data_IF_751738708515
#
_entry.id   IF_751738708515
#
_cell.length_a   1.000
_cell.length_b   1.000
_cell.length_c   1.000
_cell.angle_alpha   90.00
_cell.angle_beta   90.00
_cell.angle_gamma   90.00
#
_symmetry.space_group_name_H-M   'P 1'
#
loop_
_entity.id
_entity.type
_entity.pdbx_description
1 polymer ?
#
# COMPACT_ATOMS: atom_id res chain seq x y z
N UNK A 1 13.09 -23.14 -62.29
CA UNK A 1 14.55 -24.09 -62.97
C UNK A 1 14.96 -24.88 -61.47
N UNK A 2 15.09 -25.98 -61.23
CA UNK A 2 15.36 -27.56 -60.77
C UNK A 2 16.21 -26.65 -59.37
N UNK A 3 15.67 -27.46 -58.40
CA UNK A 3 15.99 -29.00 -57.90
C UNK A 3 17.37 -29.43 -57.40
N UNK A 4 17.22 -29.64 -55.92
CA UNK A 4 17.70 -30.91 -55.55
C UNK A 4 17.21 -31.21 -53.98
N UNK A 5 16.69 -32.32 -53.70
CA UNK A 5 16.50 -32.95 -52.42
C UNK A 5 17.91 -33.59 -52.27
N UNK A 6 18.46 -34.21 -50.84
CA UNK A 6 18.67 -35.03 -50.21
C UNK A 6 18.58 -35.63 -49.05
N UNK A 7 17.96 -36.79 -48.82
CA UNK A 7 17.73 -37.26 -47.66
C UNK A 7 19.20 -38.55 -47.44
N UNK A 8 19.31 -38.67 -46.47
CA UNK A 8 19.87 -39.67 -45.81
C UNK A 8 19.49 -39.93 -44.65
N UNK A 9 18.81 -41.38 -44.50
CA UNK A 9 18.83 -42.51 -43.09
C UNK A 9 19.75 -42.82 -42.94
N UNK A 10 20.20 -43.68 -42.15
CA UNK A 10 20.78 -45.07 -41.27
C UNK A 10 21.08 -44.81 -39.61
N UNK A 11 20.27 -45.28 -38.68
CA UNK A 11 20.22 -46.77 -38.53
C UNK A 11 20.33 -47.47 -37.33
N UNK A 12 19.40 -48.30 -36.87
CA UNK A 12 19.91 -49.13 -35.28
C UNK A 12 21.14 -49.65 -35.21
N UNK A 13 21.60 -49.80 -33.94
CA UNK A 13 21.89 -50.88 -33.26
C UNK A 13 21.70 -50.93 -31.46
N UNK A 14 20.70 -52.25 -31.12
CA UNK A 14 20.50 -52.56 -30.11
C UNK A 14 21.73 -53.52 -29.57
N UNK A 15 22.41 -53.90 -28.39
CA UNK A 15 22.72 -54.82 -28.08
C UNK A 15 21.82 -55.07 -26.33
N UNK A 16 21.76 -56.20 -26.20
CA UNK A 16 21.19 -56.93 -25.00
C UNK A 16 22.27 -57.96 -24.27
N UNK A 17 22.54 -57.83 -23.09
CA UNK A 17 22.62 -58.33 -22.65
C UNK A 17 22.12 -58.46 -21.37
N UNK A 18 21.60 -60.03 -21.35
CA UNK A 18 20.95 -60.72 -20.30
C UNK A 18 22.38 -61.01 -18.95
N UNK A 19 21.49 -61.16 -17.83
CA UNK A 19 23.12 -61.76 -16.83
C UNK A 19 21.85 -62.19 -15.69
N UNK A 20 21.52 -63.23 -15.46
CA UNK A 20 20.78 -63.27 -13.92
C UNK A 20 21.81 -63.51 -12.49
N UNK A 21 21.34 -63.15 -11.32
CA UNK A 21 22.19 -63.68 -10.26
C UNK A 21 21.15 -63.06 -9.07
N UNK A 22 20.25 -63.67 -8.23
CA UNK A 22 20.54 -64.00 -6.93
C UNK A 22 19.85 -62.75 -5.93
N UNK A 23 18.55 -63.19 -4.98
CA UNK A 23 18.68 -62.18 -4.13
C UNK A 23 19.26 -62.64 -3.09
N UNK A 24 19.06 -61.07 -2.33
CA UNK A 24 19.21 -61.25 -1.00
C UNK A 24 17.88 -59.74 -0.52
N UNK A 25 17.13 -60.16 0.24
CA UNK A 25 16.68 -59.32 1.10
C UNK A 25 17.04 -58.17 2.15
N UNK A 26 16.30 -56.82 1.93
CA UNK A 26 17.43 -55.83 3.09
C UNK A 26 16.49 -54.76 2.93
N UNK A 27 15.29 -54.50 3.83
CA UNK A 27 14.25 -53.67 3.94
C UNK A 27 14.77 -52.18 3.07
N UNK A 28 13.67 -51.84 2.95
CA UNK A 28 13.16 -50.53 2.26
C UNK A 28 12.57 -49.88 3.21
N UNK A 29 13.65 -48.69 2.97
CA UNK A 29 13.74 -47.31 3.97
C UNK A 29 13.56 -46.14 2.65
N UNK A 30 12.01 -46.15 1.72
CA UNK A 30 11.86 -44.95 0.82
C UNK A 30 12.45 -43.89 1.50
N UNK A 31 13.37 -43.23 1.39
CA UNK A 31 13.63 -41.97 1.59
C UNK A 31 13.03 -41.59 0.68
N UNK A 32 11.64 -40.40 1.24
CA UNK A 32 11.18 -39.65 0.33
C UNK A 32 11.97 -38.22 -0.02
N UNK A 33 12.99 -38.39 -1.35
CA UNK A 33 12.98 -37.12 -1.86
C UNK A 33 12.17 -35.88 -2.00
N UNK A 34 12.29 -35.68 -1.11
CA UNK A 34 11.05 -34.22 -1.03
C UNK A 34 12.01 -33.05 -2.15
N UNK A 35 11.59 -33.02 -3.53
CA UNK A 35 12.21 -32.25 -4.18
C UNK A 35 11.93 -31.04 -3.50
N UNK A 36 12.66 -30.21 -3.52
CA UNK A 36 13.24 -28.71 -3.16
C UNK A 36 12.14 -27.99 -4.28
N UNK A 37 11.71 -28.22 -4.75
CA UNK A 37 11.13 -26.98 -5.42
C UNK A 37 12.08 -25.52 -5.10
N UNK A 38 12.92 -25.21 -5.35
CA UNK A 38 13.28 -23.85 -5.98
C UNK A 38 12.32 -22.92 -6.22
N UNK A 39 11.79 -22.31 -5.43
CA UNK A 39 10.88 -21.06 -6.25
C UNK A 39 11.92 -20.23 -6.56
N UNK A 40 11.79 -19.53 -7.76
CA UNK A 40 12.15 -18.83 -8.30
C UNK A 40 11.59 -17.47 -8.03
N UNK A 41 11.22 -17.63 -6.43
CA UNK A 41 11.17 -16.22 -5.74
C UNK A 41 11.86 -14.59 -5.92
N UNK A 42 11.58 -13.86 -6.63
CA UNK A 42 12.12 -12.64 -6.12
C UNK A 42 12.19 -12.22 -4.56
N UNK A 43 13.43 -12.13 -4.00
CA UNK A 43 14.03 -12.00 -2.64
C UNK A 43 14.31 -11.07 -2.42
N UNK A 44 14.08 -10.59 -1.78
CA UNK A 44 14.98 -8.52 -1.40
C UNK A 44 16.31 -9.05 -1.62
N UNK A 45 16.64 -8.20 -2.84
CA UNK A 45 17.73 -7.72 -3.16
C UNK A 45 18.10 -5.96 -3.41
N UNK A 46 19.35 -5.45 -2.89
CA UNK A 46 19.88 -4.23 -2.40
C UNK A 46 20.08 -3.55 -3.91
N UNK A 47 20.45 -4.56 -5.27
CA UNK A 47 20.53 -3.89 -6.26
C UNK A 47 19.18 -3.77 -7.00
N UNK A 48 18.83 -4.06 -6.57
CA UNK A 48 16.77 -3.45 -7.27
C UNK A 48 16.61 -1.99 -7.12
N UNK A 49 17.94 -1.23 -5.89
CA UNK A 49 17.37 0.14 -5.63
C UNK A 49 18.18 0.91 -6.21
N UNK A 50 17.78 1.76 -7.12
CA UNK A 50 18.21 3.06 -7.53
C UNK A 50 19.36 4.16 -6.78
N UNK A 51 20.71 4.08 -7.31
CA UNK A 51 21.90 4.51 -6.69
C UNK A 51 21.26 5.68 -5.59
N UNK A 52 21.57 4.93 -4.11
CA UNK A 52 20.90 6.69 -3.46
C UNK A 52 19.75 6.66 -2.46
N UNK A 53 18.50 5.43 -2.84
CA UNK A 53 17.31 5.27 -2.39
C UNK A 53 17.21 4.44 -1.48
N UNK A 54 18.82 3.68 -1.08
CA UNK A 54 19.18 3.06 0.51
C UNK A 54 20.63 3.90 1.40
N UNK A 55 19.84 4.38 2.14
CA UNK A 55 20.90 4.87 2.99
C UNK A 55 21.80 4.17 3.89
N UNK A 56 22.91 4.17 3.73
CA UNK A 56 24.57 3.25 5.13
C UNK A 56 23.92 1.72 4.02
N UNK A 57 24.47 1.00 5.35
CA UNK A 57 24.63 -0.50 5.00
C UNK A 57 22.93 -1.04 5.61
N UNK A 58 22.49 -1.96 4.28
CA UNK A 58 21.62 -3.11 4.87
C UNK A 58 22.04 -4.30 5.59
N UNK A 59 21.43 -3.99 6.44
CA UNK A 59 21.48 -5.72 7.62
C UNK A 59 20.81 -6.27 7.71
N UNK A 60 21.54 -7.24 8.24
CA UNK A 60 20.48 -8.53 7.92
C UNK A 60 20.50 -8.99 9.55
N UNK A 61 19.51 -9.17 10.51
CA UNK A 61 19.14 -9.75 11.44
C UNK A 61 18.10 -10.57 11.65
N UNK A 62 17.95 -11.30 12.55
CA UNK A 62 16.75 -12.18 13.27
C UNK A 62 15.97 -11.30 13.38
N UNK A 63 14.14 -11.61 13.04
CA UNK A 63 13.08 -11.11 13.25
C UNK A 63 11.93 -11.55 13.75
N UNK A 64 10.97 -11.45 14.22
CA UNK A 64 9.57 -12.22 13.96
C UNK A 64 8.93 -11.38 13.62
N UNK A 65 7.89 -12.27 12.58
CA UNK A 65 6.83 -11.80 11.89
C UNK A 65 5.43 -11.55 12.83
N UNK A 66 4.29 -11.37 12.14
CA UNK A 66 2.86 -11.32 13.15
C UNK A 66 2.32 -12.46 13.47
N UNK A 67 2.37 -13.67 12.50
CA UNK A 67 2.46 -14.99 12.83
C UNK A 67 2.89 -15.60 13.70
N UNK A 68 4.18 -14.81 14.97
CA UNK A 68 5.25 -15.21 15.30
C UNK A 68 6.20 -16.09 14.94
N UNK A 69 6.45 -16.10 13.76
CA UNK A 69 7.58 -16.65 13.11
C UNK A 69 8.81 -16.43 13.61
N UNK A 70 10.02 -17.02 13.55
CA UNK A 70 11.20 -16.15 13.31
C UNK A 70 11.45 -16.70 12.19
N UNK A 71 12.39 -15.83 11.79
CA UNK A 71 13.04 -15.54 10.47
C UNK A 71 14.53 -14.63 10.17
N UNK A 72 14.84 -14.49 8.99
CA UNK A 72 15.89 -13.43 8.86
C UNK A 72 15.17 -12.09 7.91
N UNK A 73 15.69 -10.73 8.41
CA UNK A 73 15.23 -9.68 7.67
C UNK A 73 16.42 -8.70 7.25
N UNK A 74 15.76 -7.72 6.43
CA UNK A 74 17.18 -6.83 5.94
C UNK A 74 16.41 -5.32 6.59
N UNK A 75 17.33 -4.96 6.83
CA UNK A 75 16.96 -3.81 7.90
C UNK A 75 17.28 -3.02 6.75
N UNK A 76 16.23 -2.01 5.89
CA UNK A 76 16.80 -1.15 5.19
C UNK A 76 16.19 0.24 5.72
N UNK A 77 17.34 1.30 5.75
CA UNK A 77 17.14 2.90 5.85
C UNK A 77 16.72 3.70 3.89
N UNK A 78 15.76 3.90 4.27
CA UNK A 78 15.67 4.76 2.64
C UNK A 78 16.08 5.91 2.65
N UNK A 79 15.96 6.64 1.59
CA UNK A 79 16.31 8.09 1.66
C UNK A 79 15.03 9.15 2.08
N UNK A 80 13.69 8.64 1.91
CA UNK A 80 12.45 9.33 2.03
C UNK A 80 11.85 10.38 0.92
N UNK A 81 12.78 10.29 -0.18
CA UNK A 81 12.81 11.13 -1.53
C UNK A 81 12.83 10.41 -2.91
N UNK A 82 12.29 10.46 -3.65
CA UNK A 82 12.73 9.86 -4.87
C UNK A 82 14.10 10.35 -5.30
N UNK A 83 15.16 9.28 -5.65
CA UNK A 83 15.98 9.84 -6.39
C UNK A 83 16.04 9.79 -7.95
N UNK A 84 15.24 9.19 -8.64
CA UNK A 84 15.32 9.18 -10.21
C UNK A 84 14.09 9.88 -10.80
N UNK A 85 13.08 10.44 -10.14
CA UNK A 85 12.44 11.31 -10.59
C UNK A 85 12.37 13.01 -10.00
N UNK A 86 11.93 13.95 -10.24
CA UNK A 86 11.50 15.23 -9.22
C UNK A 86 10.54 15.24 -9.29
N UNK A 87 9.74 15.47 -7.79
CA UNK A 87 8.95 15.66 -6.86
C UNK A 87 8.06 17.20 -7.36
N UNK A 88 7.22 17.06 -7.75
CA UNK A 88 6.23 18.43 -7.92
C UNK A 88 5.77 18.24 -9.29
N UNK A 89 4.89 18.82 -9.74
CA UNK A 89 4.15 19.99 -9.38
C UNK A 89 3.02 19.87 -8.21
N UNK A 90 2.41 20.84 -7.84
CA UNK A 90 1.58 20.02 -6.71
C UNK A 90 -0.18 21.04 -6.71
N UNK A 91 -0.40 22.01 -5.75
CA UNK A 91 -1.26 23.02 -6.57
C UNK A 91 -1.09 23.67 -7.05
N UNK A 92 -2.22 24.39 -8.12
CA UNK A 92 -2.48 24.94 -9.08
C UNK A 92 -2.15 26.96 -8.58
N UNK A 93 -1.55 27.37 -8.87
CA UNK A 93 -1.82 28.64 -8.36
C UNK A 93 -2.98 29.51 -8.84
N UNK A 94 -3.47 29.39 -9.83
CA UNK A 94 -4.38 30.48 -10.24
C UNK A 94 -5.85 29.59 -10.80
N UNK A 95 -6.70 29.58 -11.20
CA UNK A 95 -7.83 28.86 -11.33
C UNK A 95 -7.64 28.89 -13.40
N UNK A 96 -6.11 29.81 -13.71
CA UNK A 96 -5.75 29.38 -15.67
C UNK A 96 -4.63 28.60 -15.29
N UNK A 97 -4.36 28.13 -14.21
CA UNK A 97 -3.02 27.24 -14.40
C UNK A 97 -3.71 25.80 -15.04
N UNK A 98 -2.86 25.25 -16.20
CA UNK A 98 -3.09 24.07 -16.93
C UNK A 98 -2.88 22.85 -16.03
N UNK A 99 -2.98 21.47 -16.32
CA UNK A 99 -2.49 20.78 -16.31
C UNK A 99 -1.46 20.52 -15.88
N UNK A 100 -0.78 20.90 -17.32
CA UNK A 100 1.09 20.44 -16.97
C UNK A 100 1.82 21.46 -15.85
N UNK A 101 1.10 22.53 -14.99
CA UNK A 101 1.64 23.23 -14.30
C UNK A 101 1.18 22.77 -13.06
N UNK A 102 0.21 21.54 -12.33
CA UNK A 102 -0.23 21.25 -11.40
C UNK A 102 -0.30 19.73 -11.22
N UNK A 103 -0.56 19.64 -9.88
CA UNK A 103 -0.43 18.00 -9.88
C UNK A 103 -1.54 17.14 -10.23
N UNK A 104 -2.07 16.02 -9.54
CA UNK A 104 -2.99 15.24 -9.57
C UNK A 104 -3.73 15.50 -8.23
N UNK A 105 -5.28 15.00 -8.41
CA UNK A 105 -6.27 14.39 -7.47
C UNK A 105 -6.39 12.92 -7.27
N UNK A 106 -6.44 12.13 -6.43
CA UNK A 106 -7.28 10.87 -6.61
C UNK A 106 -8.19 10.42 -4.97
N UNK A 107 -9.31 10.70 -5.59
CA UNK A 107 -10.41 10.23 -4.11
C UNK A 107 -10.37 8.96 -4.03
N UNK A 108 -10.27 8.22 -4.51
CA UNK A 108 -11.07 6.34 -4.79
C UNK A 108 -11.55 6.26 -6.03
N UNK A 109 -12.66 7.36 -6.38
CA UNK A 109 -13.48 7.24 -7.66
C UNK A 109 -12.58 7.62 -8.77
N UNK A 110 -11.48 8.45 -9.24
CA UNK A 110 -10.86 8.58 -10.25
C UNK A 110 -9.26 9.04 -9.94
N UNK A 111 -8.60 9.74 -11.04
CA UNK A 111 -7.82 10.59 -10.80
C UNK A 111 -7.97 11.33 -11.90
N UNK A 112 -7.42 12.77 -11.38
CA UNK A 112 -8.10 14.04 -11.45
C UNK A 112 -7.15 14.88 -11.88
N UNK A 113 -6.60 15.52 -13.07
CA UNK A 113 -5.73 16.68 -13.02
C UNK A 113 -6.59 17.77 -12.09
N UNK A 114 -5.23 17.70 -11.12
CA UNK A 114 -5.45 19.35 -10.18
C UNK A 114 -5.22 20.46 -11.04
N UNK A 115 -5.87 21.12 -12.12
CA UNK A 115 -6.26 22.08 -12.80
C UNK A 115 -6.75 23.13 -12.15
N UNK A 116 -6.77 24.66 -12.65
CA UNK A 116 -7.70 25.59 -12.31
C UNK A 116 -8.97 25.41 -12.80
N UNK A 117 -8.86 24.37 -14.07
CA UNK A 117 -10.82 24.18 -13.98
C UNK A 117 -11.08 23.12 -13.40
N UNK A 118 -10.68 22.48 -12.98
CA UNK A 118 -10.96 21.08 -11.57
C UNK A 118 -11.09 21.96 -10.42
N UNK A 119 -10.48 22.85 -10.01
CA UNK A 119 -10.77 24.01 -8.94
C UNK A 119 -11.85 24.79 -9.06
N UNK A 120 -12.58 25.19 -9.97
CA UNK A 120 -13.38 26.04 -10.04
C UNK A 120 -14.97 25.45 -10.20
N UNK A 121 -14.76 23.72 -10.42
CA UNK A 121 -16.18 23.10 -10.28
C UNK A 121 -15.61 22.07 -9.61
N UNK A 122 -15.09 22.34 -7.94
CA UNK A 122 -15.35 21.66 -7.12
C UNK A 122 -16.66 21.42 -6.50
N UNK A 123 -17.07 22.85 -6.56
CA UNK A 123 -19.04 23.00 -5.77
C UNK A 123 -19.91 22.02 -6.52
N UNK A 124 -19.97 21.65 -7.70
CA UNK A 124 -20.37 20.98 -8.50
C UNK A 124 -20.25 19.51 -8.65
N UNK A 125 -18.57 19.10 -8.76
CA UNK A 125 -17.97 17.72 -8.41
C UNK A 125 -18.63 17.16 -7.26
N UNK A 126 -18.69 17.82 -5.44
CA UNK A 126 -18.95 17.22 -4.86
C UNK A 126 -20.19 17.40 -4.31
N UNK A 127 -21.16 18.59 -5.43
CA UNK A 127 -22.62 18.56 -5.32
C UNK A 127 -22.61 19.14 -3.78
N UNK A 128 -21.42 20.29 -3.64
CA UNK A 128 -21.44 20.94 -1.97
C UNK A 128 -21.03 22.75 -2.37
N UNK A 129 -21.89 23.62 -2.19
CA UNK A 129 -21.58 24.70 -2.57
C UNK A 129 -20.76 25.51 -1.37
N UNK A 130 -20.39 24.86 -0.42
CA UNK A 130 -18.85 25.50 0.28
C UNK A 130 -17.78 25.24 -0.01
N UNK A 131 -17.91 24.65 -1.13
CA UNK A 131 -16.08 24.71 -1.84
C UNK A 131 -15.76 26.11 -2.15
N UNK A 132 -14.80 26.50 -1.79
CA UNK A 132 -14.27 27.98 -1.66
C UNK A 132 -12.46 28.06 -2.22
N UNK A 133 -12.16 27.32 -2.94
CA UNK A 133 -10.49 27.25 -3.15
C UNK A 133 -9.60 28.46 -3.64
N UNK A 134 -10.59 29.26 -3.63
CA UNK A 134 -10.00 30.48 -4.88
C UNK A 134 -10.86 32.02 -4.31
N UNK A 135 -10.00 32.74 -4.57
CA UNK A 135 -10.04 34.22 -4.39
C UNK A 135 -10.93 35.20 -5.45
N UNK A 136 -11.72 35.92 -5.53
CA UNK A 136 -12.01 36.61 -6.43
C UNK A 136 -11.18 37.22 -7.50
N UNK A 137 -10.00 37.25 -7.19
CA UNK A 137 -9.41 37.87 -8.16
C UNK A 137 -8.52 36.29 -9.35
N UNK A 138 -8.96 35.07 -8.51
CA UNK A 138 -9.05 33.94 -9.54
C UNK A 138 -7.46 33.24 -8.71
N UNK A 139 -6.97 33.58 -7.23
CA UNK A 139 -5.85 32.95 -6.67
C UNK A 139 -6.31 31.81 -5.72
N UNK A 140 -5.82 30.71 -6.30
CA UNK A 140 -5.58 29.58 -5.63
C UNK A 140 -5.56 29.52 -4.05
N UNK A 141 -6.61 29.48 -2.60
CA UNK A 141 -5.68 29.21 -1.46
C UNK A 141 -4.99 28.04 -1.55
N UNK A 142 -3.43 28.35 -1.22
CA UNK A 142 -2.44 27.22 -1.16
C UNK A 142 -2.07 27.35 -0.05
N UNK A 143 -1.17 26.23 0.96
CA UNK A 143 -0.44 26.61 1.86
C UNK A 143 0.43 26.85 1.55
N UNK A 144 1.06 28.21 1.53
CA UNK A 144 2.16 28.79 1.24
C UNK A 144 3.41 28.88 2.11
N UNK A 145 2.93 28.15 3.67
CA UNK A 145 3.85 28.44 4.26
C UNK A 145 3.88 27.16 5.11
N UNK A 146 4.73 26.95 6.27
CA UNK A 146 4.99 25.35 6.68
C UNK A 146 4.01 25.61 8.00
N UNK A 147 3.93 26.70 8.60
CA UNK A 147 2.44 26.73 9.81
C UNK A 147 0.61 26.36 9.10
N UNK A 148 0.91 27.12 7.87
CA UNK A 148 -0.73 26.54 7.04
C UNK A 148 -0.34 25.53 6.52
N UNK A 149 0.49 24.27 6.12
CA UNK A 149 0.74 23.33 5.71
C UNK A 149 1.07 22.79 7.15
N UNK A 150 1.37 22.69 7.99
CA UNK A 150 1.29 21.88 9.23
C UNK A 150 0.00 22.16 9.91
N UNK A 151 -0.71 22.76 9.72
CA UNK A 151 -2.33 23.12 10.33
C UNK A 151 -3.20 22.88 9.39
N UNK A 152 -3.00 22.40 7.93
CA UNK A 152 -3.89 21.84 6.68
C UNK A 152 -3.52 20.32 6.84
N UNK A 153 -2.28 19.91 7.29
CA UNK A 153 -1.57 18.74 6.77
C UNK A 153 -2.35 17.42 7.84
N UNK A 154 -3.26 17.65 8.26
CA UNK A 154 -3.70 16.90 9.75
C UNK A 154 -5.27 16.85 9.35
N UNK A 155 -5.75 15.76 10.10
CA UNK A 155 -7.53 14.92 10.62
C UNK A 155 -8.12 16.63 10.95
N UNK A 156 -7.83 16.75 11.62
CA UNK A 156 -8.67 18.11 12.37
C UNK A 156 -7.70 19.71 12.11
N UNK A 157 -7.96 19.57 10.49
CA UNK A 157 -7.83 20.97 9.89
C UNK A 157 -8.22 22.14 10.82
N UNK A 158 -7.31 23.08 11.05
CA UNK A 158 -7.52 24.69 11.63
C UNK A 158 -8.56 25.11 10.61
N UNK A 159 -9.87 25.55 11.32
CA UNK A 159 -10.60 26.56 10.85
C UNK A 159 -10.30 27.57 9.35
N UNK A 160 -8.99 27.88 9.86
CA UNK A 160 -8.24 29.02 9.12
C UNK A 160 -7.62 28.38 7.62
N UNK A 161 -7.65 27.60 7.96
CA UNK A 161 -7.01 26.43 6.84
C UNK A 161 -8.10 25.56 5.64
N UNK A 162 -9.30 25.43 6.43
CA UNK A 162 -10.08 25.10 5.18
C UNK A 162 -10.18 26.04 4.50
N UNK A 163 -10.76 25.25 3.03
CA UNK A 163 -10.98 25.50 1.84
C UNK A 163 -9.55 26.04 1.14
N UNK A 164 -8.76 25.07 1.60
CA UNK A 164 -7.14 25.02 0.54
C UNK A 164 -7.01 23.94 0.12
N UNK A 165 -6.11 24.31 -1.25
CA UNK A 165 -5.22 22.82 -1.64
C UNK A 165 -4.16 22.83 -1.15
N UNK A 166 -4.08 22.24 -0.10
CA UNK A 166 -3.19 21.79 0.40
C UNK A 166 -1.44 21.24 -0.21
N UNK A 167 -0.45 21.54 -0.20
CA UNK A 167 1.02 21.30 -0.37
C UNK A 167 2.07 21.16 0.31
N UNK A 168 2.77 20.76 0.68
CA UNK A 168 4.30 20.40 1.35
C UNK A 168 5.47 21.00 0.46
N UNK A 169 6.59 21.23 1.30
CA UNK A 169 7.85 21.45 0.50
C UNK A 169 9.38 20.97 1.54
N UNK A 170 9.99 20.18 0.83
CA UNK A 170 10.89 19.73 1.46
C UNK A 170 11.70 20.17 2.57
N UNK A 171 11.73 21.95 2.52
CA UNK A 171 12.17 22.70 3.23
C UNK A 171 11.77 22.81 5.05
N UNK A 172 10.06 22.64 4.48
CA UNK A 172 9.14 22.66 5.63
C UNK A 172 9.40 21.35 6.57
N UNK A 173 10.11 20.76 6.13
CA UNK A 173 10.36 19.98 6.94
C UNK A 173 11.64 19.61 7.75
N UNK A 174 11.54 18.90 9.10
CA UNK A 174 12.37 18.46 10.08
C UNK A 174 13.59 19.12 9.60
N UNK A 175 14.53 19.98 9.98
CA UNK A 175 15.99 20.38 9.62
C UNK A 175 16.10 20.77 7.70
N UNK A 176 15.16 20.65 7.35
CA UNK A 176 14.87 20.79 5.60
C UNK A 176 15.03 19.67 5.42
N UNK A 177 15.32 18.47 5.69
CA UNK A 177 15.80 17.26 4.72
C UNK A 177 14.86 16.40 4.91
N UNK A 178 15.08 15.44 3.73
CA UNK A 178 14.20 14.44 3.36
C UNK A 178 13.83 13.29 4.72
N UNK A 179 12.63 12.78 5.62
CA UNK A 179 12.41 12.40 6.34
C UNK A 179 12.90 10.41 6.37
N UNK A 180 13.67 10.29 6.96
CA UNK A 180 14.29 8.63 6.53
C UNK A 180 13.41 7.69 7.43
N UNK A 181 13.07 6.45 6.45
CA UNK A 181 12.33 5.78 7.53
C UNK A 181 13.46 4.31 7.09
N UNK A 182 13.11 3.46 8.33
CA UNK A 182 13.88 2.11 8.36
C UNK A 182 12.76 1.05 8.14
N UNK A 183 12.72 0.20 7.74
CA UNK A 183 11.89 -1.07 7.67
C UNK A 183 13.10 -2.37 7.32
N UNK A 184 11.86 -3.40 8.21
CA UNK A 184 12.77 -4.60 8.38
C UNK A 184 11.90 -5.45 7.53
N UNK A 185 12.13 -6.23 6.49
CA UNK A 185 11.76 -6.52 4.99
C UNK A 185 12.03 -8.15 5.19
N UNK A 186 11.51 -9.03 5.56
CA UNK A 186 11.24 -10.72 5.46
C UNK A 186 12.34 -10.49 4.10
N UNK A 187 13.38 -11.71 4.63
CA UNK A 187 14.26 -11.63 2.83
C UNK A 187 14.04 -13.35 2.64
N UNK A 188 12.80 -14.18 3.85
CA UNK A 188 12.23 -15.44 3.17
C UNK A 188 10.18 -15.01 2.96
N UNK A 189 10.00 -14.23 2.04
CA UNK A 189 8.48 -14.05 2.70
C UNK A 189 7.50 -15.00 2.71
N UNK A 190 6.57 -15.45 3.82
CA UNK A 190 5.62 -15.67 4.08
C UNK A 190 4.06 -16.04 4.47
N UNK A 191 3.74 -17.06 3.19
CA UNK A 191 2.01 -16.16 3.21
C UNK A 191 1.35 -16.96 4.28
N UNK A 192 0.80 -15.57 4.67
CA UNK A 192 -0.13 -15.85 5.81
C UNK A 192 -1.52 -16.71 5.75
N UNK A 193 -2.15 -17.12 7.09
CA UNK A 193 -3.02 -17.72 6.56
C UNK A 193 -4.57 -16.94 6.30
N UNK A 194 -4.25 -15.83 6.55
CA UNK A 194 -5.49 -14.67 5.91
C UNK A 194 -4.83 -13.63 5.34
N UNK A 195 -5.33 -13.13 4.46
CA UNK A 195 -5.11 -11.14 4.53
C UNK A 195 -4.64 -11.06 5.51
N UNK A 196 -4.22 -9.49 5.51
CA UNK A 196 -3.84 -8.45 6.46
C UNK A 196 -4.56 -7.02 6.00
N UNK A 197 -5.48 -6.96 6.44
CA UNK A 197 -6.05 -5.26 6.45
C UNK A 197 -5.05 -4.47 7.66
N UNK A 198 -5.11 -5.06 8.51
CA UNK A 198 -4.13 -4.53 9.08
C UNK A 198 -2.59 -4.70 9.10
N UNK A 199 -2.55 -3.23 8.80
CA UNK A 199 -0.85 -3.17 8.55
C UNK A 199 -0.03 -2.50 8.88
N UNK A 200 1.14 -2.27 9.29
CA UNK A 200 2.21 -1.51 10.19
C UNK A 200 2.37 0.16 10.08
N UNK A 201 1.12 0.49 9.09
CA UNK A 201 1.53 2.17 8.41
C UNK A 201 1.71 2.18 7.38
N UNK A 202 2.79 1.03 6.96
CA UNK A 202 3.35 1.52 5.60
C UNK A 202 3.34 0.20 4.98
N UNK A 203 2.66 0.28 3.63
CA UNK A 203 2.69 -1.15 3.35
C UNK A 203 3.92 -1.61 2.20
N UNK A 204 4.90 -0.86 2.20
CA UNK A 204 5.82 -0.98 1.82
C UNK A 204 7.63 0.16 1.41
N UNK A 205 8.15 -0.04 0.48
CA UNK A 205 9.01 1.09 0.40
C UNK A 205 9.03 0.91 -1.69
N UNK A 206 9.47 2.10 -2.20
CA UNK A 206 9.95 1.87 -3.71
C UNK A 206 11.03 1.65 -3.84
N UNK A 207 11.61 1.65 -5.21
CA UNK A 207 12.79 1.17 -5.57
C UNK A 207 13.76 2.35 -5.57
N UNK A 208 13.02 3.98 -5.44
CA UNK A 208 13.39 4.81 -5.60
C UNK A 208 13.55 5.44 -4.12
N UNK A 209 13.30 5.06 -2.80
CA UNK A 209 13.83 4.85 -1.97
C UNK A 209 12.23 5.24 -0.98
N UNK A 210 11.22 5.38 -1.83
CA UNK A 210 10.08 6.41 -0.69
C UNK A 210 9.39 5.30 0.06
N UNK A 211 8.56 5.60 0.48
CA UNK A 211 7.41 5.31 1.53
C UNK A 211 6.13 4.61 0.66
N UNK A 212 5.79 4.06 0.78
CA UNK A 212 4.95 3.35 -0.01
C UNK A 212 3.50 3.63 1.38
N UNK A 213 2.75 4.07 1.49
CA UNK A 213 1.79 4.18 2.59
C UNK A 213 0.55 3.98 2.30
N UNK A 214 -0.22 4.01 3.62
CA UNK A 214 -2.11 3.57 3.37
C UNK A 214 -2.61 4.65 2.81
N UNK A 215 -4.09 4.06 2.23
CA UNK A 215 -4.53 5.10 1.68
C UNK A 215 -4.81 6.98 2.26
N UNK A 216 -4.78 7.75 1.70
CA UNK A 216 -4.93 9.11 2.16
C UNK A 216 -6.20 9.14 2.91
N UNK A 217 -6.89 9.41 3.90
CA UNK A 217 -7.80 10.09 4.20
C UNK A 217 -9.36 10.60 4.01
N UNK A 218 -9.24 10.50 2.59
CA UNK A 218 -10.36 10.89 1.75
C UNK A 218 -11.73 11.79 2.88
N UNK A 219 -11.86 11.56 3.55
CA UNK A 219 -13.26 11.57 3.66
C UNK A 219 -13.04 13.00 4.60
N UNK A 220 -11.67 12.42 5.78
CA UNK A 220 -11.48 14.00 6.80
C UNK A 220 -10.54 14.78 5.74
N UNK A 221 -10.45 14.77 4.10
CA UNK A 221 -9.81 15.79 3.51
C UNK A 221 -10.98 16.47 3.11
N UNK A 222 -11.90 15.81 2.70
CA UNK A 222 -12.40 16.04 1.76
C UNK A 222 -13.69 17.23 2.82
N UNK A 223 -14.25 16.77 4.18
CA UNK A 223 -14.71 17.06 5.10
C UNK A 223 -14.08 18.63 5.81
N UNK A 224 -12.78 18.99 5.21
CA UNK A 224 -12.20 20.26 5.59
C UNK A 224 -12.65 20.99 4.22
N UNK A 225 -13.08 20.81 3.11
CA UNK A 225 -13.18 21.71 1.92
C UNK A 225 -11.59 21.39 1.48
N UNK A 226 -10.81 20.75 2.05
CA UNK A 226 -9.58 20.49 1.19
C UNK A 226 -9.06 19.66 -0.03
N UNK A 227 -8.16 19.84 -0.45
CA UNK A 227 -7.79 18.62 -1.58
C UNK A 227 -6.00 18.89 -1.33
N UNK A 228 -5.85 17.52 -0.77
CA UNK A 228 -4.35 17.33 -0.61
C UNK A 228 -3.90 17.13 -2.20
N UNK A 229 -3.12 18.03 -2.55
CA UNK A 229 -2.13 17.80 -3.83
C UNK A 229 -1.42 16.88 -3.75
N UNK A 230 -1.28 15.65 -4.74
CA UNK A 230 -0.49 14.59 -5.17
C UNK A 230 0.19 15.11 -6.19
N UNK A 231 1.57 14.86 -6.59
CA UNK A 231 2.23 15.14 -7.60
C UNK A 231 2.01 14.34 -8.82
N UNK A 232 2.73 13.89 -9.95
CA UNK A 232 2.24 13.42 -11.43
C UNK A 232 2.60 11.92 -11.07
N UNK A 233 3.37 11.68 -10.03
CA UNK A 233 3.83 10.32 -9.73
C UNK A 233 3.16 9.41 -8.42
N UNK A 234 1.98 10.56 -7.93
CA UNK A 234 1.54 9.89 -6.63
C UNK A 234 1.60 10.08 -5.27
N UNK A 235 2.78 10.65 -5.13
CA UNK A 235 3.15 11.18 -4.12
C UNK A 235 2.99 12.37 -3.31
N UNK A 236 3.18 12.92 -2.05
CA UNK A 236 3.34 13.75 -1.29
C UNK A 236 3.80 14.30 -0.12
N UNK A 237 4.02 15.82 0.40
CA UNK A 237 4.64 15.94 1.81
C UNK A 237 3.19 15.82 3.13
N UNK A 238 3.87 15.17 3.76
CA UNK A 238 3.12 15.31 5.28
C UNK A 238 4.27 15.60 6.66
N UNK A 239 3.91 16.78 7.18
CA UNK A 239 4.98 17.25 8.31
C UNK A 239 5.71 16.49 9.34
N UNK A 240 4.83 14.79 9.20
CA UNK A 240 5.68 14.03 9.95
C UNK A 240 6.23 13.32 9.29
N UNK A 241 5.78 12.54 8.30
CA UNK A 241 5.90 11.57 8.00
C UNK A 241 7.16 11.81 6.30
N UNK A 242 7.16 13.00 6.11
CA UNK A 242 7.93 13.72 5.13
C UNK A 242 7.01 13.05 3.43
N UNK A 243 7.71 12.90 2.42
CA UNK A 243 7.40 12.72 1.27
C UNK A 243 7.08 11.19 0.91
N UNK A 244 5.80 10.81 0.78
CA UNK A 244 5.40 9.43 0.63
C UNK A 244 3.96 9.41 -0.29
N UNK A 245 4.01 8.09 -0.93
CA UNK A 245 3.35 7.30 -2.06
C UNK A 245 2.02 6.89 -1.59
N UNK A 246 0.94 7.44 -2.17
CA UNK A 246 -0.61 6.82 -1.86
C UNK A 246 -1.49 6.10 -3.37
N UNK A 247 -0.81 6.71 -4.34
CA UNK A 247 -1.15 5.95 -5.83
C UNK A 247 0.47 5.71 -6.73
N UNK A 248 0.26 4.96 -7.78
CA UNK A 248 1.94 4.87 -8.68
C UNK A 248 1.05 5.26 -9.94
N UNK A 249 1.60 5.57 -10.72
CA UNK A 249 1.42 6.12 -11.73
C UNK A 249 2.61 5.98 -13.14
N UNK A 250 3.37 5.30 -12.30
CA UNK A 250 4.90 4.63 -13.46
C UNK A 250 6.07 5.48 -13.43
N UNK A 251 6.07 6.17 -12.35
CA UNK A 251 7.08 7.18 -12.47
C UNK A 251 8.15 6.14 -11.38
N UNK A 252 9.83 7.21 -11.88
CA UNK A 252 10.90 6.59 -11.30
C UNK A 252 11.40 5.46 -11.66
N UNK A 253 11.92 4.37 -10.91
CA UNK A 253 13.20 3.21 -10.97
C UNK A 253 12.28 2.09 -11.01
N UNK A 254 12.23 1.56 -12.08
CA UNK A 254 11.73 0.58 -12.54
C UNK A 254 12.02 -0.61 -13.47
N UNK A 255 12.21 -2.03 -12.61
CA UNK A 255 13.26 -3.09 -13.11
C UNK A 255 11.75 -3.86 -14.26
N UNK A 256 12.22 -3.81 -15.16
CA UNK A 256 11.01 -4.48 -16.45
C UNK A 256 11.23 -5.99 -16.31
N UNK A 257 9.74 -6.60 -16.36
CA UNK A 257 9.75 -8.09 -16.24
C UNK A 257 9.70 -8.06 -18.00
N UNK A 258 10.21 -9.29 -18.12
CA UNK A 258 10.49 -9.79 -19.45
C UNK A 258 9.15 -10.82 -19.50
N UNK A 259 8.26 -10.95 -18.62
CA UNK A 259 7.07 -12.00 -19.00
C UNK A 259 5.94 -11.71 -19.12
N UNK A 260 5.24 -12.71 -20.30
CA UNK A 260 4.03 -12.05 -20.69
C UNK A 260 2.72 -11.59 -19.73
N UNK A 261 2.02 -10.68 -19.95
CA UNK A 261 1.44 -10.36 -19.20
C UNK A 261 1.29 -9.31 -18.00
N UNK A 262 2.92 -9.29 -17.31
CA UNK A 262 3.56 -8.73 -16.43
C UNK A 262 4.02 -7.43 -16.48
N UNK A 263 4.12 -6.34 -15.16
CA UNK A 263 4.30 -5.38 -15.87
C UNK A 263 5.76 -5.19 -14.70
N UNK A 264 6.62 -3.95 -14.81
CA UNK A 264 7.73 -3.72 -14.24
C UNK A 264 7.35 -3.62 -12.76
N UNK A 265 8.39 -4.21 -11.78
CA UNK A 265 8.16 -4.27 -10.25
C UNK A 265 9.11 -2.73 -10.25
N UNK A 266 8.23 -1.89 -9.11
CA UNK A 266 8.23 -0.26 -8.29
C UNK A 266 9.28 -0.83 -7.22
N UNK A 267 8.53 -1.61 -6.70
CA UNK A 267 9.05 -2.04 -4.67
C UNK A 267 8.84 -3.13 -4.45
N UNK A 268 9.05 -3.30 -2.86
CA UNK A 268 8.48 -4.51 -1.89
C UNK A 268 7.77 -4.13 -0.98
N UNK A 269 6.70 -4.72 -0.96
CA UNK A 269 6.12 -4.96 0.45
C UNK A 269 6.43 -5.14 1.81
N UNK A 270 5.76 -4.58 2.70
CA UNK A 270 6.42 -5.03 3.86
C UNK A 270 6.33 -6.17 4.82
N UNK A 271 6.09 -7.37 3.99
CA UNK A 271 5.88 -8.76 4.08
C UNK A 271 7.47 -9.43 2.91
N UNK A 272 7.99 -8.67 2.35
CA UNK A 272 8.68 -8.86 2.03
C UNK A 272 8.35 -9.38 0.16
N UNK A 273 7.23 -8.92 -0.34
CA UNK A 273 6.89 -9.58 -1.61
C UNK A 273 7.54 -8.65 -2.40
N UNK A 274 7.43 -8.30 -3.74
CA UNK A 274 7.71 -7.61 -4.73
C UNK A 274 6.69 -7.19 -5.23
N UNK A 275 6.21 -5.45 -5.36
CA UNK A 275 5.29 -4.91 -5.93
C UNK A 275 5.67 -4.54 -7.41
N UNK A 276 4.63 -4.76 -8.46
CA UNK A 276 4.60 -4.21 -9.61
C UNK A 276 3.51 -3.25 -9.78
N UNK A 277 3.44 -2.47 -11.02
CA UNK A 277 2.57 -1.36 -11.49
C UNK A 277 1.54 -2.50 -11.69
N UNK A 278 0.68 -1.54 -11.94
CA UNK A 278 -0.96 -2.43 -12.12
C UNK A 278 -0.84 -2.56 -13.22
N UNK A 279 -1.44 -3.90 -13.17
CA UNK A 279 -1.84 -4.69 -14.73
C UNK A 279 -2.84 -3.70 -15.36
N UNK A 280 -2.24 -3.95 -16.95
CA UNK A 280 -3.38 -3.00 -17.88
C UNK A 280 -4.96 -3.83 -18.02
N UNK A 281 -5.75 -3.10 -18.73
CA UNK A 281 -7.12 -4.51 -18.89
C UNK A 281 -7.25 -5.71 -19.69
N UNK A 282 -6.25 -5.41 -20.41
CA UNK A 282 -5.78 -6.82 -21.07
C UNK A 282 -5.66 -7.43 -20.55
N UNK A 283 -4.13 -7.50 -19.25
CA UNK A 283 -3.64 -8.65 -19.07
C UNK A 283 -4.57 -8.91 -17.40
N UNK A 284 -5.29 -7.76 -17.35
CA UNK A 284 -6.46 -8.44 -16.22
C UNK A 284 -7.42 -9.38 -16.52
N UNK A 285 -7.60 -9.47 -18.16
CA UNK A 285 -8.50 -10.39 -18.68
C UNK A 285 -8.12 -11.76 -18.51
N UNK A 286 -6.82 -12.32 -18.51
CA UNK A 286 -5.92 -13.26 -18.59
C UNK A 286 -4.92 -14.02 -17.01
N UNK A 287 -5.07 -13.06 -16.23
CA UNK A 287 -4.54 -13.09 -14.60
C UNK A 287 -5.68 -12.88 -13.73
N UNK A 288 -5.31 -14.05 -12.68
CA UNK A 288 -6.16 -14.22 -11.77
C UNK A 288 -5.73 -13.34 -10.54
N UNK A 289 -5.66 -12.21 -9.81
CA UNK A 289 -5.21 -11.93 -9.05
C UNK A 289 -6.25 -12.26 -7.48
N UNK A 290 -5.73 -12.61 -6.67
CA UNK A 290 -6.52 -12.05 -5.13
C UNK A 290 -7.05 -11.38 -4.36
N UNK A 291 -7.35 -11.44 -3.19
CA UNK A 291 -8.01 -10.16 -2.44
C UNK A 291 -7.23 -9.04 -2.47
N UNK A 292 -5.52 -9.55 -2.09
CA UNK A 292 -4.67 -8.05 -1.80
C UNK A 292 -3.83 -8.15 -3.41
N UNK A 293 -4.28 -8.39 -4.32
CA UNK A 293 -3.83 -8.08 -6.24
C UNK A 293 -2.71 -9.04 -6.34
N UNK A 294 -2.30 -10.02 -5.42
CA UNK A 294 -1.12 -10.76 -5.69
C UNK A 294 -1.22 -12.12 -6.75
N UNK A 295 -0.67 -12.86 -7.27
CA UNK A 295 -0.30 -13.83 -7.76
C UNK A 295 0.39 -14.12 -7.86
N UNK A 296 0.79 -15.82 -8.57
CA UNK A 296 2.19 -16.33 -8.83
C UNK A 296 2.70 -16.61 -10.30
N UNK A 297 3.61 -16.25 -10.69
CA UNK A 297 4.15 -17.40 -11.43
C UNK A 297 5.32 -18.25 -11.32
N UNK A 298 5.75 -18.52 -12.84
CA UNK A 298 6.62 -19.53 -12.77
C UNK A 298 8.49 -18.91 -12.79
N UNK A 299 8.08 -17.80 -12.89
CA UNK A 299 9.43 -16.73 -13.52
C UNK A 299 9.87 -16.57 -12.04
N UNK A 300 8.98 -15.50 -11.36
CA UNK A 300 8.77 -14.37 -10.22
C UNK A 300 8.23 -14.98 -8.91
N UNK A 301 7.81 -16.19 -8.84
CA UNK A 301 6.89 -16.32 -7.45
C UNK A 301 5.51 -15.44 -7.37
N UNK A 302 5.33 -15.51 -5.77
CA UNK A 302 4.18 -14.44 -5.79
C UNK A 302 4.97 -13.02 -5.75
N UNK A 303 3.94 -12.48 -6.51
CA UNK A 303 4.05 -10.81 -5.98
C UNK A 303 2.82 -10.21 -6.60
N UNK A 304 2.87 -8.50 -5.85
CA UNK A 304 1.76 -8.00 -6.20
C UNK A 304 1.31 -7.16 -7.08
N UNK A 305 0.72 -7.09 -7.71
CA UNK A 305 0.18 -5.75 -8.59
C UNK A 305 -0.25 -4.73 -7.72
N UNK A 306 0.23 -3.39 -8.32
CA UNK A 306 -0.11 -2.48 -7.09
C UNK A 306 -2.10 -2.01 -8.15
N UNK A 307 -3.08 -1.05 -7.31
CA UNK A 307 -4.01 -0.45 -7.90
C UNK A 307 -3.92 0.24 -8.51
N UNK A 308 -4.87 0.50 -9.76
CA UNK A 308 -5.12 2.14 -10.34
C UNK A 308 -4.55 2.94 -9.31
N UNK A 309 -4.39 4.09 -9.97
CA UNK A 309 -3.98 5.26 -8.71
C UNK A 309 -5.19 5.84 -8.08
N UNK A 310 -6.49 5.54 -9.22
CA UNK A 310 -7.88 5.73 -8.72
C UNK A 310 -8.29 5.55 -7.42
N UNK A 311 -7.73 4.08 -6.62
CA UNK A 311 -8.26 3.54 -6.13
C UNK A 311 -7.83 4.54 -4.78
N UNK A 312 -6.53 4.98 -4.31
CA UNK A 312 -6.24 5.86 -3.62
C UNK A 312 -5.71 4.64 -2.40
N UNK A 313 -5.22 3.79 -2.70
CA UNK A 313 -4.63 2.57 -2.11
C UNK A 313 -3.19 1.52 -3.33
N UNK A 314 -2.29 1.91 -3.24
CA UNK A 314 -0.97 1.07 -3.56
C UNK A 314 -1.60 -0.22 -3.48
N UNK A 315 -1.67 -1.00 -2.83
CA UNK A 315 -2.02 -1.82 -2.04
C UNK A 315 -3.25 -2.33 -1.11
N UNK A 316 -4.35 -3.17 -1.85
CA UNK A 316 -5.27 -3.32 -0.31
C UNK A 316 -5.47 -4.13 0.71
N UNK A 317 -4.21 -4.90 0.45
CA UNK A 317 -3.63 -5.58 2.20
C UNK A 317 -2.53 -6.27 1.18
N UNK A 318 -1.76 -7.42 2.59
CA UNK A 318 -0.65 -8.23 2.55
C UNK A 318 -1.39 -9.30 2.91
N UNK A 319 -0.83 -10.37 1.69
CA UNK A 319 -0.87 -11.65 1.89
C UNK A 319 -0.13 -12.21 2.64
N UNK A 320 1.01 -11.51 2.68
CA UNK A 320 2.39 -12.44 3.46
C UNK A 320 2.42 -11.90 5.31
N UNK A 321 3.25 -12.32 5.86
CA UNK A 321 3.31 -12.26 7.28
C UNK A 321 4.37 -11.33 7.70
N UNK A 322 3.83 -10.21 8.05
CA UNK A 322 5.46 -9.57 8.68
C UNK A 322 5.95 -8.47 9.63
N UNK A 323 6.86 -7.61 9.48
CA UNK A 323 7.70 -7.59 11.20
C UNK A 323 6.41 -6.30 11.71
N UNK A 324 5.69 -6.97 12.38
CA UNK A 324 4.77 -5.96 13.43
C UNK A 324 5.49 -5.07 14.73
N UNK A 325 6.92 -5.72 14.81
CA UNK A 325 7.38 -4.56 15.91
C UNK A 325 8.64 -4.16 15.37
N UNK A 326 8.66 -2.71 14.90
CA UNK A 326 10.10 -2.24 14.18
C UNK A 326 10.10 -1.58 13.13
N UNK A 327 9.23 -1.53 12.15
CA UNK A 327 8.85 -0.65 10.84
C UNK A 327 8.11 0.85 12.08
N UNK A 328 8.82 1.13 13.70
CA UNK A 328 8.49 2.64 13.85
C UNK A 328 9.22 3.03 13.88
N UNK A 329 9.55 3.67 12.19
CA UNK A 329 10.09 4.73 11.96
C UNK A 329 9.20 5.63 10.62
N UNK A 330 8.21 4.90 10.37
CA UNK A 330 7.12 5.68 9.73
C UNK A 330 6.39 6.58 10.81
N UNK A 331 5.40 7.75 10.34
CA UNK A 331 5.29 8.82 10.75
C UNK A 331 3.55 7.72 11.05
N UNK A 332 3.22 8.47 12.31
CA UNK A 332 2.01 8.05 12.87
C UNK A 332 0.81 8.00 11.71
N UNK A 333 0.10 6.95 11.38
CA UNK A 333 -1.07 6.83 10.71
C UNK A 333 -1.35 8.19 11.12
N UNK A 334 -1.95 9.51 9.43
CA UNK A 334 -2.19 10.21 9.94
C UNK A 334 -4.00 10.15 10.44
N UNK A 335 -3.95 10.38 11.24
CA UNK A 335 -5.81 9.90 11.95
C UNK A 335 -5.73 10.13 13.73
N UNK A 336 -3.89 10.26 14.12
CA UNK A 336 -4.60 10.23 15.95
C UNK A 336 -4.19 12.23 16.20
N UNK A 337 -4.77 12.51 16.67
CA UNK A 337 -4.39 13.97 17.26
C UNK A 337 -3.29 13.71 18.55
N UNK A 338 -2.19 14.62 18.64
CA UNK A 338 -1.68 14.45 19.46
C UNK A 338 -2.18 15.15 20.16
N UNK A 339 -2.71 14.33 21.09
CA UNK A 339 -3.52 14.72 22.79
C UNK A 339 -4.88 14.32 22.94
N UNK A 340 -5.43 13.48 22.26
CA UNK A 340 -6.32 12.50 22.69
C UNK A 340 -5.54 11.55 23.26
N UNK A 341 -6.83 10.61 24.36
CA UNK A 341 -6.32 10.01 25.09
C UNK A 341 -6.01 8.58 24.27
N UNK A 342 -4.90 8.12 24.52
CA UNK A 342 -3.87 7.15 23.91
C UNK A 342 -5.13 5.72 23.21
N UNK A 343 -5.17 5.66 21.81
CA UNK A 343 -6.20 5.25 21.19
C UNK A 343 -5.96 3.61 22.49
N UNK A 344 -7.59 3.25 22.80
CA UNK A 344 -7.23 2.37 23.55
C UNK A 344 -7.05 0.75 22.50
N UNK A 345 -5.87 0.39 23.61
CA UNK A 345 -5.68 -1.38 23.11
C UNK A 345 -7.01 -2.20 22.98
N UNK A 346 -7.28 -2.17 22.54
CA UNK A 346 -8.85 -3.26 22.95
C UNK A 346 -8.94 -3.44 21.98
N UNK A 347 -7.96 -3.93 20.96
CA UNK A 347 -7.92 -5.19 19.82
C UNK A 347 -9.01 -5.09 18.92
N UNK A 348 -10.00 -3.97 18.97
CA UNK A 348 -11.09 -4.28 17.69
C UNK A 348 -10.32 -3.00 16.39
N UNK A 349 -10.07 -3.60 15.27
CA UNK A 349 -9.89 -3.05 14.32
C UNK A 349 -11.24 -2.15 13.66
N UNK A 350 -11.37 -0.83 14.41
CA UNK A 350 -12.85 -0.60 14.12
C UNK A 350 -12.17 0.31 12.50
N UNK A 351 -11.54 1.06 11.78
CA UNK A 351 -11.67 0.92 10.20
C UNK A 351 -12.06 -0.40 9.34
N UNK A 352 -11.46 -1.36 9.69
CA UNK A 352 -12.07 -2.49 9.03
C UNK A 352 -13.40 -3.07 9.82
N UNK A 353 -13.88 -2.82 10.84
CA UNK A 353 -15.12 -2.98 11.14
C UNK A 353 -16.19 -2.42 10.33
N UNK A 354 -15.51 -0.85 10.40
CA UNK A 354 -16.53 0.42 10.05
C UNK A 354 -16.51 -0.02 8.45
N UNK A 355 -15.84 -0.03 7.48
CA UNK A 355 -15.91 -0.57 6.20
C UNK A 355 -16.40 -1.62 5.90
N UNK A 356 -16.51 -2.75 6.80
CA UNK A 356 -17.29 -4.12 6.58
C UNK A 356 -18.92 -3.95 6.96
N UNK A 357 -18.85 -2.68 7.73
CA UNK A 357 -19.92 -1.99 8.04
C UNK A 357 -21.09 -1.45 7.24
N UNK A 358 -20.35 -0.89 6.07
CA UNK A 358 -20.55 0.11 5.33
C UNK A 358 -20.87 1.29 6.25
N UNK A 359 -20.51 1.94 7.43
CA UNK A 359 -20.51 3.11 7.92
C UNK A 359 -19.53 3.76 7.72
N UNK A 360 -19.27 4.97 8.34
CA UNK A 360 -18.08 5.80 8.60
C UNK A 360 -17.20 5.16 9.99
N UNK A 361 -15.69 5.51 9.80
CA UNK A 361 -15.22 5.25 11.00
C UNK A 361 -16.07 5.97 12.63
N UNK A 362 -16.29 7.56 12.55
CA UNK A 362 -16.44 8.24 13.21
C UNK A 362 -17.83 7.90 13.60
N UNK A 363 -19.17 7.24 12.77
CA UNK A 363 -20.23 6.88 13.27
C UNK A 363 -20.05 5.48 14.17
N UNK A 364 -19.31 4.59 13.60
CA UNK A 364 -18.95 3.40 14.26
C UNK A 364 -18.01 3.83 15.76
N UNK A 365 -16.91 5.07 15.98
CA UNK A 365 -16.38 5.40 17.16
C UNK A 365 -17.51 6.10 18.33
N UNK A 366 -18.65 6.71 17.60
CA UNK A 366 -19.55 7.12 18.63
C UNK A 366 -20.89 5.99 18.87
N UNK A 367 -20.94 5.72 17.59
CA UNK A 367 -21.89 3.88 18.79
C UNK A 367 -20.70 3.26 19.55
N UNK A 368 -19.55 2.91 19.26
CA UNK A 368 -18.98 2.31 20.49
C UNK A 368 -18.81 2.57 21.45
N UNK A 369 -18.85 4.16 21.95
CA UNK A 369 -18.70 4.42 23.08
C UNK A 369 -20.01 4.56 23.61
N UNK A 370 -20.78 4.27 23.42
CA UNK A 370 -22.02 3.57 23.95
C UNK A 370 -21.90 2.25 25.13
N UNK A 371 -21.06 1.79 25.12
CA UNK A 371 -21.27 0.38 25.82
C UNK A 371 -21.73 -0.92 25.25
N UNK A 372 -22.99 0.01 24.44
CA UNK A 372 -23.63 -1.24 24.72
C UNK A 372 -24.13 -1.13 22.77
N UNK A 373 -23.64 -2.90 22.51
CA UNK A 373 -24.02 -3.13 21.10
C UNK A 373 -25.49 -2.76 20.65
N UNK A 374 -26.61 -2.78 21.25
CA UNK A 374 -27.95 -2.32 20.98
C UNK A 374 -28.40 -1.14 20.93
N UNK A 375 -27.35 -0.35 21.56
CA UNK A 375 -27.68 0.96 21.52
C UNK A 375 -26.42 1.54 20.23
N UNK A 376 -25.87 1.15 20.03
CA UNK A 376 -24.65 0.88 18.37
C UNK A 376 -25.47 0.51 17.36
N UNK A 377 -25.82 -0.11 17.29
CA UNK A 377 -26.73 -1.02 16.17
C UNK A 377 -27.69 0.05 15.65
N UNK A 378 -28.46 0.56 16.87
CA UNK A 378 -29.47 1.71 17.00
C UNK A 378 -28.80 2.91 15.75
N UNK A 379 -28.21 3.69 16.52
CA UNK A 379 -27.00 4.35 16.29
C UNK A 379 -26.91 4.76 14.53
N UNK A 380 -26.49 3.33 14.18
CA UNK A 380 -25.53 2.85 12.81
C UNK A 380 -27.25 2.19 12.31
N UNK A 381 -28.40 2.54 12.25
CA UNK A 381 -29.53 1.83 11.68
C UNK A 381 -29.53 0.53 11.44
N UNK A 382 -29.04 -0.42 12.02
CA UNK A 382 -29.21 -1.80 12.14
C UNK A 382 -29.43 -2.64 12.99
N UNK A 383 -28.98 -3.92 13.35
CA UNK A 383 -29.78 -4.66 14.16
C UNK A 383 -28.00 -5.43 14.62
N UNK A 384 -27.81 -5.59 16.09
CA UNK A 384 -26.65 -6.25 16.65
C UNK A 384 -26.62 -7.73 15.70
N UNK A 385 -27.61 -8.20 15.76
CA UNK A 385 -27.49 -9.40 15.19
C UNK A 385 -26.96 -9.68 13.52
N UNK A 386 -27.66 -8.68 12.79
CA UNK A 386 -26.93 -8.20 11.60
C UNK A 386 -25.44 -7.61 11.85
N UNK A 387 -24.84 -7.09 12.03
CA UNK A 387 -23.39 -6.36 12.76
C UNK A 387 -22.71 -7.88 13.27
N UNK A 388 -23.07 -8.68 14.02
CA UNK A 388 -22.36 -9.58 14.49
C UNK A 388 -22.31 -10.32 13.58
N UNK A 389 -22.92 -10.82 12.13
CA UNK A 389 -23.25 -11.93 10.90
C UNK A 389 -21.91 -11.03 9.91
N UNK A 390 -22.34 -9.59 9.55
CA UNK A 390 -21.08 -9.02 9.13
C UNK A 390 -19.88 -9.19 9.34
N UNK A 391 -19.39 -9.28 10.73
CA UNK A 391 -18.29 -9.51 11.18
C UNK A 391 -17.93 -10.98 11.34
N UNK A 392 -18.67 -11.87 11.31
CA UNK A 392 -18.22 -13.20 11.41
C UNK A 392 -18.09 -13.64 13.05
N UNK A 393 -19.10 -12.94 13.61
CA UNK A 393 -18.64 -13.08 15.66
C UNK A 393 -20.23 -13.40 16.10
N UNK A 394 -20.04 -13.79 17.79
CA UNK A 394 -21.31 -13.77 17.95
C UNK A 394 -21.91 -12.46 18.38
N UNK A 395 -23.29 -11.93 19.11
CA UNK A 395 -23.34 -11.13 19.43
C UNK A 395 -22.92 -11.12 20.50
N UNK A 396 -22.91 -11.75 21.40
CA UNK A 396 -22.03 -12.02 22.53
C UNK A 396 -20.62 -11.28 22.79
N UNK A 397 -19.88 -11.85 21.83
CA UNK A 397 -18.36 -11.56 21.82
C UNK A 397 -18.52 -10.26 21.59
N UNK A 398 -19.09 -9.68 20.29
CA UNK A 398 -19.23 -8.68 20.37
C UNK A 398 -19.53 -7.20 21.18
N UNK A 399 -20.72 -8.18 22.27
CA UNK A 399 -20.66 -7.31 23.20
C UNK A 399 -19.63 -6.83 24.67
N UNK A 400 -19.39 -8.04 24.85
CA UNK A 400 -17.80 -8.05 25.40
C UNK A 400 -16.50 -7.33 25.04
N UNK A 401 -16.88 -7.52 23.41
CA UNK A 401 -15.59 -6.49 22.79
C UNK A 401 -16.17 -4.95 23.20
N UNK A 402 -17.10 -4.55 22.76
CA UNK A 402 -17.39 -3.01 23.31
C UNK A 402 -17.74 -2.52 24.55
N UNK A 403 -17.96 -3.34 25.87
CA UNK A 403 -17.99 -3.27 26.82
C UNK A 403 -16.45 -3.09 27.55
N UNK A 404 -15.69 -3.94 26.92
CA UNK A 404 -14.04 -3.55 27.44
C UNK A 404 -13.68 -1.78 26.77
N UNK A 405 -14.19 -1.52 25.52
CA UNK A 405 -14.11 -0.19 24.91
C UNK A 405 -14.22 0.77 26.24
N UNK A 406 -15.24 0.58 26.87
CA UNK A 406 -15.54 1.57 28.21
C UNK A 406 -15.58 1.30 29.49
N UNK A 407 -14.71 0.61 29.77
CA UNK A 407 -14.03 0.72 31.45
C UNK A 407 -13.18 0.88 31.93
N UNK A 408 -12.18 1.82 30.36
CA UNK A 408 -10.87 2.33 31.12
C UNK A 408 -11.00 4.17 31.23
#
# INVERSE_FOLDING_TARGET
>A
MNRRLLTASIASLAILMASCGTSESSSDTTASTVATQESNQHVFEEEHFAAGAIVGDVVTADCTLNGGRKTSCASVTIAGYPVSYKVGPFCPDTITTTAKDAGIWFDGSGVYDLDGKFITNLADFYDDSEWKLYDSNGNVNVTDTQEAFEGAARPDVEEQYQNHCVEGQLAWLTDGKPIKTTMQIPLSPVKASNASSAHPGNFGITLDGVVIAESAPVDAILGAHTIAAFDDCGGHYNPAAGYHMHGVTGCGHLISDAADNETSMFGYAADGYPIHLPLTDAALKKVTLDECNGHSTASEGYHYHANNASKNAILPCLMGEYVSSGNAGGPPAMGAPAGGPAASSTGIDVPGVAMKLGVTVHELEDALVTGNIETAAKILGTTSAAIAKKLGVSVADLQTAIAQTTTK
#
